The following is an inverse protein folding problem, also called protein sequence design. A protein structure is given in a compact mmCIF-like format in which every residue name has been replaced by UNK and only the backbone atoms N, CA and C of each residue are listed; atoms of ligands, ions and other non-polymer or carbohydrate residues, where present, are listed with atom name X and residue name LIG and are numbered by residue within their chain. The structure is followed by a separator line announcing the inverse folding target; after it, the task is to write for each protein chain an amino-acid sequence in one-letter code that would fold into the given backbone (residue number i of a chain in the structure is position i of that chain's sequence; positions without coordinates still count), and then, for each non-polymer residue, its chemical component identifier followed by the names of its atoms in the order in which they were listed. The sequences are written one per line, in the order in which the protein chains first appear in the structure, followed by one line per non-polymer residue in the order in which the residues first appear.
data_IF_393077308050
#
_entry.id   IF_393077308050
#
_cell.length_a   1.000
_cell.length_b   1.000
_cell.length_c   1.000
_cell.angle_alpha   90.00
_cell.angle_beta   90.00
_cell.angle_gamma   90.00
#
_symmetry.space_group_name_H-M   'P 1'
#
loop_
_entity.id
_entity.type
_entity.pdbx_description
1 polymer ?
#
# COMPACT_ATOMS: atom_id res chain seq x y z
N UNK A 1 31.93 21.89 -1.51
CA UNK A 1 30.90 21.48 -2.20
C UNK A 1 29.47 21.46 -1.20
N UNK A 2 28.84 22.42 -0.77
CA UNK A 2 27.94 22.20 0.25
C UNK A 2 26.95 20.92 -0.60
N UNK A 3 26.41 19.89 -0.33
CA UNK A 3 25.52 19.11 -0.14
C UNK A 3 24.09 19.80 -0.32
N UNK A 4 23.78 20.22 -1.46
CA UNK A 4 22.31 21.03 -0.96
C UNK A 4 21.28 19.78 -1.03
N UNK A 5 21.27 20.41 0.57
CA UNK A 5 19.74 19.34 1.61
C UNK A 5 19.21 19.22 0.24
N UNK A 6 18.41 17.98 -0.02
CA UNK A 6 17.09 17.63 -0.90
C UNK A 6 16.15 18.50 -0.29
N UNK A 7 15.11 18.84 -0.99
CA UNK A 7 13.80 18.45 -0.64
C UNK A 7 13.07 17.66 -0.24
N UNK A 8 12.19 17.72 0.50
CA UNK A 8 11.11 16.48 0.51
C UNK A 8 10.77 15.63 -0.42
N UNK A 9 10.49 16.73 -1.21
CA UNK A 9 9.38 16.57 -2.54
C UNK A 9 10.51 15.73 -3.37
N UNK A 10 11.93 15.95 -4.06
CA UNK A 10 13.15 15.28 -4.14
C UNK A 10 13.30 13.92 -3.91
N UNK A 11 13.36 14.23 -2.39
CA UNK A 11 13.77 12.90 -2.04
C UNK A 11 11.95 11.71 -2.38
N UNK A 12 11.25 12.29 -2.06
CA UNK A 12 9.87 11.58 -2.23
C UNK A 12 9.45 11.10 -3.74
N UNK A 13 10.13 11.70 -4.58
CA UNK A 13 10.36 11.45 -6.02
C UNK A 13 11.17 10.19 -6.33
N UNK A 14 12.72 10.25 -5.66
CA UNK A 14 13.77 9.07 -5.72
C UNK A 14 13.09 8.09 -5.18
N UNK A 15 12.52 7.68 -3.74
CA UNK A 15 12.24 7.01 -3.11
C UNK A 15 11.05 6.17 -3.35
N UNK A 16 10.02 7.13 -3.92
CA UNK A 16 8.35 6.68 -4.43
C UNK A 16 8.84 5.46 -5.44
N UNK A 17 9.73 5.48 -6.18
CA UNK A 17 9.62 4.52 -7.35
C UNK A 17 10.02 3.20 -6.87
N UNK A 18 11.07 3.01 -6.21
CA UNK A 18 11.34 1.71 -5.56
C UNK A 18 10.14 1.27 -4.77
N UNK A 19 9.50 2.31 -3.77
CA UNK A 19 8.61 1.93 -3.37
C UNK A 19 7.16 1.45 -3.63
N UNK A 20 7.06 2.04 -5.05
CA UNK A 20 5.98 1.82 -5.81
C UNK A 20 5.82 0.27 -6.56
N UNK A 21 7.79 0.25 -6.85
CA UNK A 21 7.65 -1.17 -7.50
C UNK A 21 7.17 -2.11 -6.28
N UNK A 22 7.82 -2.32 -4.95
CA UNK A 22 7.69 -3.12 -3.71
C UNK A 22 6.02 -2.93 -3.57
N UNK A 23 5.56 -2.09 -3.41
CA UNK A 23 3.80 -1.92 -3.35
C UNK A 23 3.07 -2.69 -4.62
N UNK A 24 4.04 -2.22 -5.71
CA UNK A 24 3.50 -3.44 -7.16
C UNK A 24 3.60 -5.03 -6.91
N UNK A 25 4.88 -5.36 -6.28
CA UNK A 25 5.17 -6.56 -6.35
C UNK A 25 4.32 -7.46 -5.31
N UNK A 26 3.84 -6.30 -3.85
CA UNK A 26 3.12 -7.26 -3.15
C UNK A 26 1.49 -7.35 -3.64
N UNK A 27 1.52 -6.51 -4.65
CA UNK A 27 -0.18 -6.13 -5.38
C UNK A 27 -0.32 -7.76 -6.55
N UNK A 28 0.60 -7.68 -7.33
CA UNK A 28 0.61 -8.95 -8.19
C UNK A 28 0.99 -10.06 -8.08
N UNK A 29 1.76 -10.18 -6.76
CA UNK A 29 1.84 -10.99 -5.77
C UNK A 29 0.65 -11.91 -5.60
N UNK A 30 -0.61 -10.65 -4.28
CA UNK A 30 -2.21 -11.22 -3.98
C UNK A 30 -2.85 -11.35 -5.51
N UNK A 31 -3.11 -11.19 -6.29
CA UNK A 31 -3.45 -11.04 -8.21
C UNK A 31 -3.43 -12.70 -8.32
N UNK A 32 -2.10 -13.57 -8.23
CA UNK A 32 -1.83 -14.38 -8.35
C UNK A 32 -1.59 -15.84 -7.10
N UNK A 33 -1.84 -15.04 -5.97
CA UNK A 33 -1.94 -15.71 -5.02
C UNK A 33 -3.19 -17.00 -4.89
N UNK A 34 -4.29 -17.05 -5.94
CA UNK A 34 -5.09 -18.42 -6.10
C UNK A 34 -4.03 -19.24 -6.87
N UNK A 35 -3.24 -18.88 -7.37
CA UNK A 35 -2.72 -20.38 -8.43
C UNK A 35 -1.87 -20.90 -7.85
N UNK A 36 -0.62 -20.38 -6.72
CA UNK A 36 0.22 -20.59 -6.12
C UNK A 36 0.32 -20.10 -4.68
N UNK A 37 -0.12 -21.62 -3.73
CA UNK A 37 -0.39 -21.29 -2.23
C UNK A 37 0.99 -20.50 -1.81
N UNK A 38 1.84 -20.37 -1.81
CA UNK A 38 3.25 -19.49 -1.30
C UNK A 38 3.23 -18.42 -1.84
N UNK A 39 2.65 -17.92 -2.52
CA UNK A 39 2.52 -16.61 -3.06
C UNK A 39 1.57 -15.76 -1.81
N UNK A 40 0.22 -16.32 -1.49
CA UNK A 40 -0.25 -15.95 -0.19
C UNK A 40 0.75 -16.06 1.09
N UNK A 41 1.63 -16.76 1.00
CA UNK A 41 2.32 -16.20 1.79
C UNK A 41 3.63 -15.03 2.08
N UNK A 42 4.01 -14.66 0.44
CA UNK A 42 4.70 -13.87 0.16
C UNK A 42 4.15 -12.46 0.12
N UNK A 43 3.03 -12.69 0.16
CA UNK A 43 2.36 -11.44 -0.15
C UNK A 43 1.83 -10.67 1.71
N UNK A 44 1.61 -12.07 2.20
CA UNK A 44 1.61 -11.24 3.72
C UNK A 44 2.94 -10.95 4.46
N UNK A 45 4.57 -11.30 3.59
CA UNK A 45 5.40 -11.46 4.54
C UNK A 45 5.47 -9.79 4.03
N UNK A 46 4.98 -9.21 2.45
CA UNK A 46 5.90 -8.31 1.55
C UNK A 46 4.79 -6.81 2.45
N UNK A 47 3.36 -7.36 2.57
CA UNK A 47 2.48 -6.45 3.53
C UNK A 47 2.62 -5.84 4.58
N UNK A 48 3.17 -7.41 5.73
CA UNK A 48 3.73 -6.79 7.13
C UNK A 48 4.91 -5.76 6.98
N UNK A 49 6.09 -6.25 6.05
CA UNK A 49 6.89 -5.36 5.51
C UNK A 49 6.70 -3.83 4.89
N UNK A 50 5.76 -3.92 4.69
CA UNK A 50 5.27 -2.01 4.67
C UNK A 50 5.26 -1.04 5.05
N UNK A 51 5.46 -1.46 6.87
CA UNK A 51 5.41 -0.20 7.74
C UNK A 51 6.76 0.06 8.19
N UNK A 52 7.84 -1.40 8.21
CA UNK A 52 9.17 -1.29 8.29
C UNK A 52 9.91 -0.56 6.88
N UNK A 53 9.65 -0.81 5.60
CA UNK A 53 9.94 -0.15 4.42
C UNK A 53 9.59 1.21 4.88
N UNK A 54 8.42 2.14 5.04
CA UNK A 54 8.22 3.56 5.09
C UNK A 54 8.81 4.00 6.24
N UNK A 55 9.07 2.77 7.48
CA UNK A 55 9.75 3.51 8.70
C UNK A 55 11.54 4.07 8.20
N UNK A 56 11.76 3.17 7.40
CA UNK A 56 13.27 2.84 6.86
C UNK A 56 13.46 4.38 6.35
N UNK A 57 12.62 4.51 5.34
CA UNK A 57 12.92 5.67 4.37
C UNK A 57 12.55 7.52 5.54
N UNK A 58 11.76 7.33 6.44
CA UNK A 58 11.58 8.13 7.53
C UNK A 58 13.04 8.33 8.23
N UNK A 59 13.50 7.46 8.65
CA UNK A 59 14.44 7.15 9.95
C UNK A 59 15.62 7.55 8.98
N UNK A 60 15.96 6.90 7.79
CA UNK A 60 16.95 7.64 6.66
C UNK A 60 17.18 9.06 6.40
N UNK A 61 15.76 9.91 6.08
CA UNK A 61 15.62 11.02 6.13
C UNK A 61 16.13 11.56 7.40
N UNK A 62 15.04 11.53 8.30
CA UNK A 62 16.16 11.60 10.02
C UNK A 62 17.30 11.74 10.38
N UNK A 63 17.97 10.51 9.93
CA UNK A 63 19.54 10.35 10.17
C UNK A 63 19.79 11.51 9.25
N UNK A 64 19.63 11.70 7.97
CA UNK A 64 20.83 12.85 7.28
C UNK A 64 20.55 13.96 7.20
N UNK A 65 18.98 14.88 8.01
CA UNK A 65 18.84 16.05 8.66
C UNK A 65 19.74 16.02 9.99
N UNK A 66 20.61 15.37 10.57
CA UNK A 66 21.01 15.53 11.89
C UNK A 66 20.05 15.10 13.09
N UNK A 67 18.74 14.73 12.73
CA UNK A 67 17.58 14.37 13.62
C UNK A 67 16.67 16.16 13.73
N UNK A 68 17.09 16.84 13.17
CA UNK A 68 16.06 18.18 12.91
C UNK A 68 14.82 18.49 12.15
N UNK A 69 14.81 17.61 11.25
CA UNK A 69 13.23 16.63 10.50
C UNK A 69 12.05 17.08 11.65
N UNK A 70 11.05 18.03 11.41
CA UNK A 70 10.27 17.89 12.45
C UNK A 70 8.87 16.54 12.08
N UNK A 71 7.90 16.33 13.12
CA UNK A 71 7.18 15.41 12.77
C UNK A 71 6.57 15.51 11.52
N UNK A 72 6.50 16.77 10.85
CA UNK A 72 5.43 16.64 10.07
C UNK A 72 6.08 16.91 8.58
N UNK A 73 7.19 17.18 8.28
CA UNK A 73 8.59 16.70 7.49
C UNK A 73 8.52 15.46 7.01
N UNK A 74 8.82 14.87 8.40
CA UNK A 74 8.31 12.88 8.00
C UNK A 74 6.97 12.42 7.76
N UNK A 75 6.27 12.78 8.14
CA UNK A 75 4.87 12.60 8.03
C UNK A 75 4.63 12.70 6.47
N UNK A 76 4.52 14.07 6.20
CA UNK A 76 4.94 14.56 4.32
C UNK A 76 5.60 13.38 3.39
N UNK A 77 6.55 13.30 4.13
CA UNK A 77 7.18 12.53 3.11
C UNK A 77 6.95 10.92 3.02
N UNK A 78 6.40 10.58 4.28
CA UNK A 78 5.16 9.34 3.96
C UNK A 78 4.17 9.49 3.18
N UNK A 79 3.16 10.79 3.41
CA UNK A 79 2.10 10.62 2.38
C UNK A 79 2.73 10.74 0.85
N UNK A 80 3.40 11.51 0.75
CA UNK A 80 4.27 11.36 -0.75
C UNK A 80 4.54 10.66 -0.98
N UNK A 81 5.44 9.30 -0.36
CA UNK A 81 6.07 8.35 -0.78
C UNK A 81 4.54 7.16 -1.06
N UNK A 82 3.52 7.03 -0.40
CA UNK A 82 2.35 6.30 -0.47
C UNK A 82 1.45 6.78 -2.23
N UNK A 83 1.63 8.26 -1.89
CA UNK A 83 0.83 9.13 -3.52
C UNK A 83 1.46 8.55 -4.28
N UNK A 84 2.95 9.12 -4.35
CA UNK A 84 3.72 8.26 -5.60
C UNK A 84 3.83 6.78 -6.39
N UNK A 85 4.33 6.03 -4.88
CA UNK A 85 4.15 4.64 -4.54
C UNK A 85 3.13 4.08 -5.45
N UNK A 86 1.47 4.59 -4.71
CA UNK A 86 0.45 3.75 -4.88
C UNK A 86 0.13 4.26 -6.77
N UNK A 87 0.33 5.35 -6.87
CA UNK A 87 -0.02 6.02 -8.28
C UNK A 87 1.09 4.48 -9.30
N UNK A 88 2.13 4.06 -9.38
CA UNK A 88 2.93 3.07 -9.91
C UNK A 88 2.31 1.71 -9.33
N UNK A 89 1.93 1.41 -8.70
CA UNK A 89 1.17 0.31 -8.18
C UNK A 89 -0.14 0.08 -8.87
N UNK A 90 -0.97 1.23 -8.93
CA UNK A 90 -1.80 1.51 -9.62
C UNK A 90 -2.21 0.98 -10.98
N UNK A 91 -1.26 1.77 -11.35
CA UNK A 91 -0.90 1.65 -13.06
C UNK A 91 -0.35 0.16 -13.75
N UNK A 92 0.62 -0.43 -12.57
CA UNK A 92 0.91 -2.31 -12.91
C UNK A 92 -0.07 -3.49 -12.90
N UNK A 93 -1.40 -2.61 -11.37
CA UNK A 93 -1.85 -3.36 -11.26
C UNK A 93 -3.53 -3.20 -12.36
N UNK A 94 -3.51 -2.35 -13.04
CA UNK A 94 -4.32 -1.74 -13.98
C UNK A 94 -3.87 -2.82 -15.41
N UNK A 95 -2.87 -2.77 -15.47
CA UNK A 95 -2.20 -3.46 -16.74
C UNK A 95 -2.28 -5.19 -16.94
N UNK A 96 -2.19 -5.38 -15.52
CA UNK A 96 -2.04 -6.79 -15.05
C UNK A 96 -3.64 -7.29 -15.12
N UNK A 97 -4.55 -6.96 -14.33
CA UNK A 97 -5.96 -6.73 -14.46
C UNK A 97 -6.85 -6.90 -15.79
N UNK A 98 -6.42 -5.45 -16.43
CA UNK A 98 -6.95 -5.17 -17.77
C UNK A 98 -6.20 -6.47 -19.32
N UNK A 99 -5.32 -7.18 -19.20
CA UNK A 99 -4.46 -7.94 -20.14
C UNK A 99 -3.96 -9.30 -19.87
N UNK A 100 -3.66 -9.42 -18.47
CA UNK A 100 -2.98 -10.89 -17.73
C UNK A 100 -4.44 -11.51 -17.40
N UNK A 101 -5.42 -10.97 -16.43
CA UNK A 101 -6.17 -11.48 -15.38
C UNK A 101 -7.53 -10.58 -16.01
N UNK A 102 -7.88 -10.85 -17.08
CA UNK A 102 -9.64 -9.94 -16.74
C UNK A 102 -10.39 -10.65 -16.70
N UNK A 103 -10.56 -11.74 -16.18
CA UNK A 103 -11.25 -12.36 -15.23
C UNK A 103 -11.50 -12.21 -13.66
N UNK A 104 -10.21 -11.53 -13.49
CA UNK A 104 -9.98 -11.80 -11.69
C UNK A 104 -10.96 -11.36 -11.21
N UNK A 105 -11.58 -10.41 -11.54
CA UNK A 105 -12.91 -9.38 -10.97
C UNK A 105 -13.92 -10.14 -10.64
N UNK A 106 -14.39 -11.13 -11.35
CA UNK A 106 -15.57 -12.16 -11.72
C UNK A 106 -15.00 -13.41 -10.71
N UNK A 107 -14.13 -13.59 -10.79
CA UNK A 107 -13.68 -14.99 -10.68
C UNK A 107 -13.63 -15.17 -9.04
N UNK A 108 -13.17 -13.64 -8.47
CA UNK A 108 -12.75 -13.26 -6.76
C UNK A 108 -14.13 -13.12 -6.00
N UNK A 109 -15.16 -12.39 -6.87
CA UNK A 109 -16.84 -12.08 -6.45
C UNK A 109 -17.51 -13.71 -6.24
N UNK A 110 -17.35 -14.69 -7.68
CA UNK A 110 -18.11 -15.99 -7.65
C UNK A 110 -16.94 -16.73 -6.05
N UNK A 111 -16.28 -16.44 -6.26
CA UNK A 111 -15.32 -17.24 -4.91
C UNK A 111 -15.96 -17.03 -3.87
N UNK A 112 -16.23 -15.41 -3.23
CA UNK A 112 -16.88 -14.80 -1.69
C UNK A 112 -18.06 -15.63 -2.06
N UNK A 113 -18.89 -15.70 -2.86
CA UNK A 113 -20.29 -15.77 -3.49
C UNK A 113 -20.11 -17.37 -2.60
N UNK A 114 -19.65 -18.41 -3.29
CA UNK A 114 -19.52 -19.70 -2.89
C UNK A 114 -18.68 -19.84 -1.48
N UNK A 115 -18.28 -19.12 -1.06
CA UNK A 115 -17.64 -18.76 0.26
C UNK A 115 -19.15 -18.74 1.15
N UNK A 116 -19.56 -17.91 0.90
CA UNK A 116 -20.84 -17.15 1.73
C UNK A 116 -22.28 -18.31 2.32
N UNK A 117 -21.91 -18.89 0.84
CA UNK A 117 -23.30 -19.88 0.53
C UNK A 117 -22.83 -21.04 1.97
N UNK A 118 -21.60 -21.33 2.19
CA UNK A 118 -21.25 -22.63 2.93
C UNK A 118 -21.65 -22.05 4.85
N UNK A 119 -22.31 -20.76 4.74
CA UNK A 119 -22.22 -19.91 5.69
C UNK A 119 -23.41 -20.37 6.26
N UNK A 120 -24.41 -20.94 7.06
CA UNK A 120 -25.74 -21.48 7.15
C UNK A 120 -26.88 -20.22 8.09
N UNK A 121 -25.90 -18.97 8.25
CA UNK A 121 -26.75 -17.76 9.15
C UNK A 121 -26.64 -16.56 7.20
N UNK A 122 -26.01 -17.26 6.57
CA UNK A 122 -25.79 -16.14 5.27
C UNK A 122 -26.63 -16.42 3.90
N UNK A 123 -26.68 -18.10 3.97
CA UNK A 123 -27.54 -18.42 2.37
C UNK A 123 -28.59 -17.92 2.12
N UNK A 124 -29.66 -17.42 3.03
CA UNK A 124 -30.74 -16.59 2.32
C UNK A 124 -30.88 -14.83 2.79
N UNK A 125 -29.38 -14.60 3.05
CA UNK A 125 -29.32 -12.88 2.73
C UNK A 125 -29.21 -12.33 1.29
N UNK A 126 -30.39 -11.33 1.38
CA UNK A 126 -30.49 -10.49 0.36
C UNK A 126 -29.30 -10.07 -0.07
N UNK A 127 -28.40 -9.58 1.08
CA UNK A 127 -26.83 -9.33 -0.15
C UNK A 127 -26.14 -10.21 -0.67
N UNK A 128 -26.48 -11.32 -0.48
CA UNK A 128 -25.78 -12.71 -1.46
C UNK A 128 -26.44 -12.46 -2.76
N UNK A 129 -28.12 -12.50 -3.01
CA UNK A 129 -28.87 -12.11 -3.69
C UNK A 129 -28.68 -11.12 -4.50
N UNK A 130 -28.11 -9.80 -4.39
CA UNK A 130 -27.80 -8.64 -4.91
C UNK A 130 -26.50 -9.34 -5.76
N UNK A 131 -25.42 -9.61 -4.80
CA UNK A 131 -24.07 -9.82 -5.24
C UNK A 131 -24.04 -10.58 -6.93
N UNK A 132 -25.64 -11.80 -6.69
CA UNK A 132 -24.92 -12.91 -7.96
C UNK A 132 -26.08 -12.30 -8.84
N UNK A 133 -26.97 -11.32 -8.97
CA UNK A 133 -27.32 -10.80 -9.44
C UNK A 133 -26.51 -9.68 -10.38
N UNK A 134 -25.48 -9.04 -9.49
CA UNK A 134 -24.93 -8.26 -10.24
C UNK A 134 -23.96 -8.94 -10.85
N UNK A 135 -23.69 -10.69 -10.68
CA UNK A 135 -22.58 -11.22 -11.71
C UNK A 135 -23.28 -11.48 -12.73
N UNK A 136 -24.48 -11.87 -12.74
CA UNK A 136 -25.63 -12.46 -14.13
C UNK A 136 -25.28 -11.58 -14.54
N UNK A 137 -25.74 -9.97 -14.16
CA UNK A 137 -25.94 -8.76 -14.97
C UNK A 137 -24.83 -8.15 -15.84
N UNK A 138 -23.92 -8.89 -15.23
CA UNK A 138 -22.15 -8.14 -14.95
C UNK A 138 -22.10 -6.93 -15.02
N UNK A 139 -22.55 -6.50 -13.75
CA UNK A 139 -22.55 -5.05 -13.27
C UNK A 139 -21.25 -4.87 -12.31
N UNK A 140 -20.78 -5.71 -12.65
CA UNK A 140 -19.48 -5.62 -11.80
C UNK A 140 -18.25 -4.45 -12.17
N UNK A 141 -17.93 -3.91 -11.17
CA UNK A 141 -16.71 -2.80 -11.08
C UNK A 141 -15.75 -3.04 -12.05
N UNK A 142 -15.31 -2.33 -13.15
CA UNK A 142 -14.66 -2.43 -13.96
C UNK A 142 -13.17 -2.23 -13.67
N UNK A 143 -11.75 -2.46 -14.31
CA UNK A 143 -10.65 -2.68 -13.84
C UNK A 143 -10.28 -1.49 -12.92
N UNK A 144 -10.51 -0.18 -13.76
CA UNK A 144 -10.15 0.80 -13.84
C UNK A 144 -11.13 1.82 -12.38
N UNK A 145 -12.09 1.25 -12.19
CA UNK A 145 -12.86 1.63 -11.07
C UNK A 145 -12.26 0.88 -9.94
N UNK A 146 -12.11 -0.41 -10.15
CA UNK A 146 -11.31 -1.02 -8.76
C UNK A 146 -9.89 -0.84 -8.21
N UNK A 147 -9.22 -0.64 -9.88
CA UNK A 147 -7.85 -0.01 -8.91
C UNK A 147 -7.84 1.58 -8.88
N UNK A 148 -8.99 2.37 -9.15
CA UNK A 148 -9.01 3.89 -8.55
C UNK A 148 -9.42 3.65 -6.86
N UNK A 149 -10.39 3.38 -6.23
CA UNK A 149 -10.74 2.47 -5.12
C UNK A 149 -9.79 1.96 -4.43
N UNK A 150 -8.52 1.16 -5.08
CA UNK A 150 -7.73 0.78 -3.84
C UNK A 150 -6.52 1.90 -3.90
N UNK A 151 -6.51 2.60 -5.16
CA UNK A 151 -5.13 4.11 -4.93
C UNK A 151 -6.10 5.05 -3.95
N UNK A 152 -6.90 4.85 -3.72
CA UNK A 152 -7.55 6.03 -2.71
C UNK A 152 -7.31 5.43 -1.38
N UNK A 153 -7.81 4.25 -1.15
CA UNK A 153 -7.86 3.44 -0.32
C UNK A 153 -6.33 3.25 0.62
N UNK A 154 -5.21 2.98 -0.51
CA UNK A 154 -3.95 2.28 -0.11
C UNK A 154 -3.61 3.75 0.46
N UNK A 155 -3.72 4.71 -0.32
CA UNK A 155 -2.98 6.30 0.19
C UNK A 155 -3.13 6.96 1.24
N UNK A 156 -4.79 6.87 1.34
CA UNK A 156 -5.10 7.01 2.99
C UNK A 156 -4.67 6.16 4.02
N UNK A 157 -4.57 4.62 4.07
CA UNK A 157 -4.56 3.87 5.04
C UNK A 157 -2.82 4.10 5.08
N UNK A 158 -1.89 4.64 4.09
CA UNK A 158 -0.67 4.37 4.01
C UNK A 158 -0.69 6.29 4.67
N UNK A 159 -1.50 6.98 4.60
CA UNK A 159 -0.81 8.58 5.62
C UNK A 159 -1.04 8.10 7.10
N UNK A 160 -2.33 7.47 7.58
CA UNK A 160 -2.38 7.10 8.79
C UNK A 160 -1.13 5.82 8.86
N UNK A 161 -0.43 5.62 8.48
CA UNK A 161 0.60 4.32 8.58
C UNK A 161 1.69 4.90 8.68
N UNK A 162 2.04 6.19 7.95
CA UNK A 162 3.19 7.09 7.88
C UNK A 162 3.18 8.07 9.16
N UNK A 163 2.19 8.43 9.96
CA UNK A 163 2.22 9.54 10.78
C UNK A 163 2.67 8.36 12.14
N UNK A 164 2.17 7.22 12.27
CA UNK A 164 2.13 5.96 13.50
C UNK A 164 4.30 6.06 13.16
N UNK A 165 4.69 5.55 12.08
CA UNK A 165 6.23 5.32 11.58
C UNK A 165 6.84 6.60 11.64
N UNK A 166 6.34 7.42 11.36
CA UNK A 166 7.07 8.72 11.90
C UNK A 166 7.15 9.37 13.25
N UNK A 167 6.19 8.96 14.51
CA UNK A 167 6.51 9.11 15.64
C UNK A 167 7.70 8.47 15.98
N UNK A 168 7.85 6.90 15.72
CA UNK A 168 8.81 6.13 15.69
C UNK A 168 10.13 6.55 15.15
N UNK A 169 9.77 7.21 13.93
CA UNK A 169 11.09 7.69 13.09
C UNK A 169 12.22 8.72 13.76
N UNK A 170 11.11 9.54 14.92
CA UNK A 170 12.14 10.85 15.66
C UNK A 170 12.49 10.33 16.75
N UNK A 171 12.75 9.05 17.32
CA UNK A 171 13.79 9.11 18.26
C UNK A 171 15.12 9.22 18.34
N UNK A 172 15.56 9.81 19.33
CA UNK A 172 16.89 10.47 19.48
C UNK A 172 17.88 9.66 19.10
N UNK A 173 18.73 10.39 18.43
CA UNK A 173 20.12 9.42 18.03
C UNK A 173 20.72 9.36 19.03
N UNK A 174 21.24 7.76 19.52
CA UNK A 174 21.92 7.66 20.48
C UNK A 174 23.85 8.35 20.62
N UNK A 175 23.69 8.76 21.34
CA UNK A 175 25.05 10.19 21.53
C UNK A 175 24.66 11.25 21.39
N UNK A 176 23.76 11.87 21.11
CA UNK A 176 23.38 13.33 20.69
C UNK A 176 22.54 13.98 21.90
N UNK A 177 22.48 13.24 22.69
CA UNK A 177 21.37 13.02 23.77
C UNK A 177 22.30 14.09 25.19
N UNK A 178 23.61 14.37 25.10
CA UNK A 178 24.29 14.94 25.94
C UNK A 178 24.17 16.36 25.91
N UNK A 179 24.25 16.78 24.44
CA UNK A 179 24.84 18.09 23.95
C UNK A 179 23.59 19.13 24.18
N UNK A 180 22.36 19.03 24.02
CA UNK A 180 21.45 19.72 24.05
C UNK A 180 20.84 20.16 25.85
N UNK A 181 21.65 19.79 26.51
CA UNK A 181 21.61 19.85 27.90
C UNK A 181 22.77 21.05 28.66
N UNK A 182 23.16 21.55 27.71
CA UNK A 182 24.38 22.64 28.17
C UNK A 182 24.23 23.50 27.59
#
# INVERSE_FOLDING_TARGET
MADSKKSIYQQAGEWGVPFGLYLSCAAVTSIFADWFMPLQFLFLILLLGTPLVVYYFQRRRFIQDDGFTEYAGLWMLGIMLFLLGTLICSLIVFLVLQYVRPTYIVDQTQAAVDFYKTLPQMKDSEMLEAVQFAIDRKILPTPIEMVTSMFWFVTFTGSLLSALTALIAQRPLPGKRRERKQ
#
